data_IF_430482777005
#
_entry.id   IF_430482777005
#
_cell.length_a   1.000
_cell.length_b   1.000
_cell.length_c   1.000
_cell.angle_alpha   90.00
_cell.angle_beta   90.00
_cell.angle_gamma   90.00
#
_symmetry.space_group_name_H-M   'P 1'
#
loop_
_entity.id
_entity.type
_entity.pdbx_description
1 polymer ?
#
# COMPACT_ATOMS: atom_id res chain seq x y z
N UNK A 1 58.45 -15.52 -23.86
CA UNK A 1 57.97 -15.30 -25.14
C UNK A 1 56.75 -14.28 -24.66
N UNK A 2 56.34 -13.25 -24.87
CA UNK A 2 55.57 -12.93 -26.07
C UNK A 2 54.66 -13.19 -26.19
N UNK A 3 53.45 -12.68 -26.08
CA UNK A 3 53.11 -11.60 -26.25
C UNK A 3 51.74 -10.61 -25.71
N UNK A 4 52.10 -9.38 -25.12
CA UNK A 4 50.68 -8.93 -25.33
C UNK A 4 50.84 -7.51 -26.90
N UNK A 5 50.15 -7.03 -27.20
CA UNK A 5 48.73 -6.26 -26.56
C UNK A 5 47.49 -6.43 -27.62
N UNK A 6 46.48 -5.78 -27.19
CA UNK A 6 45.77 -5.05 -28.04
C UNK A 6 44.54 -4.33 -27.24
N UNK A 7 44.85 -3.22 -26.44
CA UNK A 7 43.92 -2.26 -25.86
C UNK A 7 42.89 -1.23 -27.20
N UNK A 8 41.64 -1.87 -27.33
CA UNK A 8 41.19 -0.61 -28.78
C UNK A 8 39.98 0.34 -28.01
N UNK A 9 40.83 1.36 -27.89
CA UNK A 9 40.06 2.68 -27.74
C UNK A 9 38.54 2.97 -27.94
N UNK A 10 38.26 3.60 -27.51
CA UNK A 10 36.81 4.47 -27.03
C UNK A 10 36.89 5.34 -28.39
N UNK A 11 35.50 5.09 -29.33
CA UNK A 11 34.93 6.47 -29.99
C UNK A 11 33.43 6.49 -29.54
N UNK A 12 33.10 7.74 -28.96
CA UNK A 12 31.43 8.23 -28.77
C UNK A 12 31.16 9.63 -29.85
N UNK A 13 30.48 8.80 -30.29
CA UNK A 13 29.69 9.94 -31.02
C UNK A 13 27.95 10.01 -31.27
N UNK A 14 27.12 10.69 -30.53
CA UNK A 14 26.78 12.17 -30.92
C UNK A 14 25.48 12.33 -30.00
N UNK A 15 25.84 13.25 -29.49
CA UNK A 15 24.67 13.74 -28.70
C UNK A 15 23.76 14.61 -29.94
N UNK A 16 21.87 14.27 -30.01
CA UNK A 16 21.41 15.28 -31.16
C UNK A 16 20.22 15.90 -30.27
N UNK A 17 20.46 17.59 -29.99
CA UNK A 17 19.46 18.47 -29.61
C UNK A 17 17.73 18.07 -29.83
N UNK A 18 16.99 18.10 -28.94
CA UNK A 18 16.09 19.18 -29.02
C UNK A 18 15.44 19.29 -30.11
N UNK A 19 13.82 19.07 -29.81
CA UNK A 19 12.93 20.13 -30.50
C UNK A 19 11.69 19.96 -29.09
N UNK A 20 12.21 21.22 -28.59
CA UNK A 20 10.43 22.16 -27.97
C UNK A 20 9.87 22.35 -29.26
N UNK A 21 8.59 21.90 -29.33
CA UNK A 21 7.57 22.72 -29.86
C UNK A 21 6.51 23.13 -28.83
N UNK A 22 6.26 24.61 -28.66
CA UNK A 22 5.01 25.03 -28.49
C UNK A 22 4.66 26.19 -29.33
N UNK A 23 3.27 25.31 -29.21
CA UNK A 23 2.73 26.54 -30.52
C UNK A 23 1.00 25.79 -29.41
N UNK A 24 -0.25 26.59 -29.45
CA UNK A 24 -0.59 28.00 -29.29
C UNK A 24 -1.73 28.76 -28.63
N UNK A 25 -1.91 29.44 -27.61
CA UNK A 25 -2.41 30.53 -27.78
C UNK A 25 -3.67 30.65 -27.97
N UNK A 26 -4.85 31.48 -27.35
CA UNK A 26 -5.76 32.03 -27.33
C UNK A 26 -7.47 31.26 -27.94
N UNK A 27 -8.38 31.50 -27.07
CA UNK A 27 -8.89 32.71 -26.37
C UNK A 27 -10.27 32.44 -25.38
N UNK A 28 -10.29 32.88 -24.47
CA UNK A 28 -11.59 33.16 -24.02
C UNK A 28 -12.74 33.28 -24.42
N UNK A 29 -14.20 32.86 -23.89
CA UNK A 29 -15.15 33.20 -24.61
C UNK A 29 -16.29 33.21 -23.35
N UNK A 30 -16.53 34.27 -22.44
CA UNK A 30 -16.99 34.42 -21.32
C UNK A 30 -19.01 35.07 -22.24
N UNK A 31 -19.38 33.69 -21.35
CA UNK A 31 -21.16 34.41 -21.66
C UNK A 31 -21.98 34.06 -20.24
N UNK A 32 -22.17 34.98 -19.55
CA UNK A 32 -23.09 35.11 -18.83
C UNK A 32 -24.34 35.26 -19.12
N UNK A 33 -25.29 34.77 -18.61
CA UNK A 33 -26.98 34.89 -18.60
C UNK A 33 -27.75 34.26 -18.26
N UNK A 34 -28.59 35.99 -17.61
CA UNK A 34 -28.73 35.81 -16.06
C UNK A 34 -30.05 35.40 -16.06
N UNK A 35 -30.34 34.62 -14.80
CA UNK A 35 -32.13 34.92 -14.27
C UNK A 35 -33.28 35.18 -15.00
N UNK A 36 -34.34 34.12 -14.71
CA UNK A 36 -35.44 34.35 -14.44
C UNK A 36 -36.05 33.54 -13.39
N UNK A 37 -36.52 33.63 -12.43
CA UNK A 37 -37.36 32.71 -11.65
C UNK A 37 -38.74 32.84 -12.29
N UNK A 38 -39.59 31.68 -12.46
CA UNK A 38 -41.01 31.43 -12.12
C UNK A 38 -41.54 30.64 -11.22
N UNK A 39 -41.96 30.99 -10.35
CA UNK A 39 -42.86 30.88 -9.29
C UNK A 39 -44.24 30.52 -9.82
N UNK A 40 -43.90 29.14 -9.85
CA UNK A 40 -45.36 28.31 -10.42
C UNK A 40 -47.04 28.41 -9.36
N UNK A 41 -47.62 29.25 -9.59
CA UNK A 41 -48.99 29.14 -8.41
C UNK A 41 -49.57 27.84 -8.14
N UNK A 42 -50.03 27.44 -7.57
CA UNK A 42 -51.32 26.31 -7.37
C UNK A 42 -52.36 26.75 -7.50
N UNK A 43 -53.19 25.88 -8.35
CA UNK A 43 -55.21 26.31 -8.49
C UNK A 43 -55.42 26.78 -7.37
N UNK A 44 -56.95 26.95 -7.06
CA UNK A 44 -57.66 27.14 -6.08
C UNK A 44 -58.17 25.86 -5.83
N UNK A 45 -58.49 25.44 -4.25
CA UNK A 45 -59.20 23.97 -4.24
C UNK A 45 -60.65 24.36 -4.69
N UNK A 46 -61.46 23.14 -5.22
CA UNK A 46 -62.60 23.11 -5.06
C UNK A 46 -63.80 23.15 -3.71
N UNK A 47 -64.48 23.58 -3.09
CA UNK A 47 -65.57 23.71 -2.48
C UNK A 47 -66.48 22.84 -2.91
N UNK A 48 -66.53 21.08 -2.46
CA UNK A 48 -67.99 21.07 -2.21
C UNK A 48 -67.61 19.71 -1.17
N UNK A 49 -67.62 19.64 0.37
CA UNK A 49 -68.11 18.33 0.97
C UNK A 49 -68.29 19.03 2.39
N UNK A 50 -69.57 18.62 2.96
CA UNK A 50 -70.62 18.54 3.76
C UNK A 50 -70.29 18.79 5.50
N UNK A 51 -70.67 19.56 6.24
CA UNK A 51 -70.16 18.93 7.96
C UNK A 51 -70.50 17.90 8.19
N UNK A 52 -69.98 17.15 9.01
CA UNK A 52 -70.44 16.51 9.91
C UNK A 52 -69.99 14.47 10.30
N UNK A 53 -68.82 14.69 10.93
CA UNK A 53 -68.33 13.16 11.58
C UNK A 53 -67.08 13.96 12.26
N UNK A 54 -66.88 12.93 13.65
CA UNK A 54 -66.15 12.87 14.50
C UNK A 54 -64.44 12.31 14.00
N UNK A 55 -63.72 13.09 14.56
CA UNK A 55 -62.11 12.41 14.81
C UNK A 55 -61.77 11.42 14.83
N UNK A 56 -61.62 10.18 13.65
CA UNK A 56 -61.20 9.11 14.13
C UNK A 56 -59.72 9.64 14.49
N UNK A 57 -59.23 9.22 15.56
CA UNK A 57 -57.91 9.19 16.27
C UNK A 57 -57.11 8.20 15.37
N UNK A 58 -55.94 8.11 14.44
CA UNK A 58 -55.46 7.13 14.16
C UNK A 58 -53.84 7.18 15.02
N UNK A 59 -53.80 6.00 15.76
CA UNK A 59 -52.00 5.85 15.88
C UNK A 59 -51.12 5.98 14.55
N UNK A 60 -50.57 7.51 14.94
CA UNK A 60 -49.44 7.30 14.44
C UNK A 60 -48.29 6.85 14.84
N UNK A 61 -47.88 5.56 14.14
CA UNK A 61 -46.59 4.92 14.91
C UNK A 61 -45.35 5.62 14.36
N UNK A 62 -44.58 6.04 15.86
CA UNK A 62 -43.70 7.52 16.03
C UNK A 62 -42.84 6.94 14.80
N UNK A 63 -41.59 7.71 14.32
CA UNK A 63 -40.55 7.60 13.57
C UNK A 63 -39.88 6.94 13.91
N UNK A 64 -39.41 5.66 13.65
CA UNK A 64 -38.25 5.19 14.59
C UNK A 64 -36.81 5.33 14.14
N UNK A 65 -36.47 6.52 14.86
CA UNK A 65 -34.88 6.79 14.81
C UNK A 65 -34.05 5.56 14.33
N UNK A 66 -33.11 6.61 12.83
CA UNK A 66 -32.34 5.15 12.43
C UNK A 66 -31.31 5.14 13.76
N UNK A 67 -31.09 3.45 13.57
CA UNK A 67 -29.96 3.74 14.24
C UNK A 67 -28.61 4.01 14.02
N UNK A 68 -27.71 4.53 14.92
CA UNK A 68 -26.36 5.72 15.03
C UNK A 68 -25.54 5.02 13.46
N UNK A 69 -25.44 5.61 12.52
CA UNK A 69 -24.37 5.08 11.32
C UNK A 69 -23.05 5.32 12.54
N UNK A 70 -22.82 3.90 12.64
CA UNK A 70 -21.12 3.81 13.40
C UNK A 70 -20.37 4.67 12.47
N UNK A 71 -19.72 5.66 12.49
CA UNK A 71 -18.69 6.41 11.87
C UNK A 71 -17.49 5.23 10.92
N UNK A 72 -18.16 5.52 9.40
CA UNK A 72 -17.22 4.32 8.54
C UNK A 72 -15.74 5.52 8.35
N UNK A 73 -14.95 5.21 9.52
CA UNK A 73 -13.72 6.25 9.16
C UNK A 73 -13.28 6.21 7.41
N UNK A 74 -13.34 7.43 7.66
CA UNK A 74 -13.15 7.84 6.11
C UNK A 74 -12.21 7.25 5.70
N UNK A 75 -11.63 6.93 4.45
CA UNK A 75 -10.48 6.32 3.84
C UNK A 75 -9.23 7.33 3.38
N UNK A 76 -8.67 7.27 4.08
CA UNK A 76 -7.41 8.06 3.32
C UNK A 76 -6.96 7.84 1.77
N UNK A 77 -7.69 9.19 1.15
CA UNK A 77 -6.78 9.13 -0.43
C UNK A 77 -5.13 9.38 -0.38
N UNK A 78 -4.29 8.42 -1.32
CA UNK A 78 -3.29 8.98 -1.37
C UNK A 78 -2.77 8.30 -2.61
N UNK A 79 -2.07 9.54 -3.84
CA UNK A 79 -1.74 9.20 -5.34
C UNK A 79 0.01 9.08 -5.21
N UNK A 80 0.38 8.78 -5.94
CA UNK A 80 1.82 8.29 -6.37
C UNK A 80 2.52 7.64 -7.35
N UNK A 81 3.87 7.51 -7.42
CA UNK A 81 4.26 6.38 -8.52
C UNK A 81 4.69 5.35 -7.62
N UNK A 82 4.85 4.13 -8.05
CA UNK A 82 4.83 2.57 -7.07
C UNK A 82 6.24 2.78 -7.91
N UNK A 83 7.23 2.64 -6.36
CA UNK A 83 8.64 2.59 -7.08
C UNK A 83 9.44 1.56 -6.62
N UNK A 84 8.81 0.31 -5.99
CA UNK A 84 8.86 -0.60 -5.82
C UNK A 84 7.73 -1.67 -5.26
N UNK A 85 7.99 -3.52 -5.29
CA UNK A 85 6.90 -4.12 -4.50
C UNK A 85 7.34 -4.81 -3.35
N UNK A 86 6.60 -4.67 -2.65
CA UNK A 86 7.51 -5.43 -1.00
C UNK A 86 7.14 -7.13 -1.20
N UNK A 87 7.35 -8.05 -0.18
CA UNK A 87 7.12 -9.25 -0.40
C UNK A 87 7.78 -9.46 1.26
N UNK A 88 6.53 -10.94 1.46
CA UNK A 88 6.87 -11.70 2.91
C UNK A 88 7.62 -12.82 2.61
N UNK A 89 8.25 -13.16 3.76
CA UNK A 89 9.26 -14.17 3.56
C UNK A 89 8.53 -15.39 3.14
N UNK A 90 8.07 -15.51 2.46
CA UNK A 90 6.98 -16.83 2.32
C UNK A 90 7.15 -16.00 0.38
N UNK A 91 7.27 -15.13 -0.07
CA UNK A 91 7.63 -14.56 -1.06
C UNK A 91 6.51 -14.05 -2.27
N UNK A 92 5.33 -14.35 -0.99
CA UNK A 92 4.25 -13.48 -1.81
C UNK A 92 4.24 -11.98 -1.49
N UNK A 93 3.78 -11.01 -2.47
CA UNK A 93 3.67 -9.94 -2.67
C UNK A 93 2.84 -9.25 -1.83
N UNK A 94 2.81 -8.52 -0.79
CA UNK A 94 2.19 -8.27 0.51
C UNK A 94 2.09 -6.56 0.23
N UNK A 95 2.59 -6.00 -0.91
CA UNK A 95 2.55 -4.73 -0.58
C UNK A 95 3.66 -3.40 -1.75
N UNK A 96 3.49 -2.32 -1.46
CA UNK A 96 4.56 -1.87 -2.92
C UNK A 96 4.94 -0.34 -1.57
N UNK A 97 6.09 0.23 -2.12
CA UNK A 97 6.28 1.54 -1.77
C UNK A 97 6.53 2.91 -2.75
N UNK A 98 5.88 3.77 -2.15
CA UNK A 98 5.66 4.47 -3.49
C UNK A 98 7.00 5.22 -3.39
N UNK A 99 6.88 6.49 -4.48
CA UNK A 99 8.78 7.05 -4.66
C UNK A 99 8.64 8.30 -3.50
N UNK A 100 7.93 8.69 -2.97
CA UNK A 100 7.55 9.53 -2.16
C UNK A 100 8.35 8.88 -0.18
N UNK A 101 8.27 7.39 -0.19
CA UNK A 101 8.58 6.59 0.46
C UNK A 101 7.10 6.30 1.42
N UNK A 102 6.50 6.06 0.88
CA UNK A 102 5.06 5.80 1.40
C UNK A 102 4.90 4.31 1.49
N UNK A 103 4.58 3.58 2.64
CA UNK A 103 4.39 2.10 2.15
C UNK A 103 2.95 1.55 2.46
N UNK A 104 2.63 0.72 0.99
CA UNK A 104 1.04 0.50 1.29
C UNK A 104 1.15 -0.98 1.33
N UNK A 105 0.29 -1.58 2.29
CA UNK A 105 0.60 -2.67 2.53
C UNK A 105 -0.88 -2.95 1.71
N UNK A 106 -0.61 -4.83 1.61
CA UNK A 106 -1.81 -5.48 1.16
C UNK A 106 -2.05 -6.74 1.50
N UNK A 107 -3.37 -7.14 1.60
CA UNK A 107 -3.07 -8.91 2.13
C UNK A 107 -1.99 -9.34 1.40
N UNK A 108 -1.53 -10.66 1.53
CA UNK A 108 -0.83 -11.34 0.64
C UNK A 108 -1.61 -12.32 -0.30
N UNK A 109 -2.71 -12.69 -0.16
CA UNK A 109 -3.38 -13.59 -1.15
C UNK A 109 -3.77 -12.59 -2.34
N UNK A 110 -3.92 -11.36 -2.23
CA UNK A 110 -3.96 -9.97 -3.59
C UNK A 110 -2.57 -10.01 -4.14
N UNK A 111 -1.70 -10.34 -3.90
CA UNK A 111 -0.28 -9.80 -4.14
C UNK A 111 -0.09 -10.26 -5.26
N UNK A 112 -0.51 -11.58 -6.46
CA UNK A 112 -0.91 -11.81 -7.55
C UNK A 112 -1.46 -10.76 -8.61
N UNK A 113 -3.00 -10.12 -7.92
CA UNK A 113 -3.57 -9.16 -8.59
C UNK A 113 -2.90 -7.81 -8.59
N UNK A 114 -2.32 -7.38 -7.57
CA UNK A 114 -0.85 -6.36 -7.42
C UNK A 114 -0.68 -6.21 -9.07
N UNK A 115 0.33 -7.39 -8.71
CA UNK A 115 1.66 -7.35 -9.96
C UNK A 115 0.88 -7.41 -11.21
N UNK A 116 -0.56 -8.11 -11.61
CA UNK A 116 -1.33 -8.00 -12.69
C UNK A 116 -1.85 -6.54 -12.86
N UNK A 117 -2.09 -5.57 -11.56
CA UNK A 117 -2.84 -3.90 -12.10
C UNK A 117 -1.84 -3.13 -12.19
N UNK A 118 -0.52 -3.15 -11.49
CA UNK A 118 -0.10 -2.19 -11.17
C UNK A 118 2.01 -2.54 -11.15
N UNK A 119 3.06 -1.93 -11.94
CA UNK A 119 4.06 -2.10 -12.37
C UNK A 119 5.05 -0.93 -11.29
N UNK A 120 6.07 -1.54 -11.15
CA UNK A 120 6.92 -0.07 -10.75
C UNK A 120 7.59 0.68 -11.77
N UNK A 121 7.19 1.92 -11.53
CA UNK A 121 7.22 3.24 -12.42
C UNK A 121 5.57 3.83 -12.78
N UNK A 122 4.57 2.97 -12.52
CA UNK A 122 2.64 3.11 -12.61
C UNK A 122 2.53 4.24 -11.67
N UNK A 123 1.95 5.15 -12.29
CA UNK A 123 1.21 6.21 -11.01
C UNK A 123 -0.50 5.23 -10.41
N UNK A 124 -0.41 5.22 -9.16
CA UNK A 124 -1.75 4.54 -8.70
C UNK A 124 -2.43 5.58 -7.32
N UNK A 125 -3.73 5.02 -7.38
CA UNK A 125 -4.24 5.97 -6.36
C UNK A 125 -5.20 4.82 -5.27
N UNK A 126 -4.62 5.23 -4.10
CA UNK A 126 -4.70 4.21 -2.90
C UNK A 126 -5.91 5.20 -1.81
N UNK A 127 -7.21 4.44 -1.44
CA UNK A 127 -7.70 4.43 -0.67
C UNK A 127 -7.40 3.42 0.65
N UNK A 128 -7.48 3.58 1.72
CA UNK A 128 -7.22 3.19 2.75
C UNK A 128 -6.85 3.42 3.91
N UNK A 129 -7.13 2.41 5.33
CA UNK A 129 -6.18 3.15 6.57
C UNK A 129 -5.29 3.55 6.49
N UNK A 130 -5.12 4.82 7.22
CA UNK A 130 -3.51 5.18 7.67
C UNK A 130 -3.27 4.43 8.62
N UNK A 131 -2.35 3.79 8.97
CA UNK A 131 -1.19 3.09 9.75
C UNK A 131 -0.41 4.42 10.52
N UNK A 132 0.63 3.55 11.67
CA UNK A 132 1.50 4.76 12.16
C UNK A 132 2.43 5.28 11.13
N UNK A 133 2.54 6.39 10.92
CA UNK A 133 3.59 6.91 10.21
C UNK A 133 2.88 7.41 8.85
N UNK A 134 3.98 6.82 7.97
CA UNK A 134 3.71 6.60 6.63
C UNK A 134 2.61 5.73 5.96
N UNK A 135 2.60 4.59 6.92
CA UNK A 135 2.29 3.34 6.57
C UNK A 135 0.97 3.41 6.14
N UNK A 136 0.12 2.59 5.06
CA UNK A 136 -1.28 2.75 4.54
C UNK A 136 -1.51 1.57 4.37
N UNK A 137 -2.94 1.01 5.04
CA UNK A 137 -3.50 -0.54 4.75
C UNK A 137 -4.24 -0.21 3.67
N UNK A 138 -4.45 -0.43 2.55
CA UNK A 138 -4.73 0.07 1.38
C UNK A 138 -6.31 -1.33 1.24
N UNK A 139 -7.71 -0.33 1.14
CA UNK A 139 -9.12 -1.29 0.90
C UNK A 139 -8.90 -1.04 -0.69
N UNK A 140 -8.50 -0.32 -1.27
CA UNK A 140 -8.43 -0.02 -2.70
C UNK A 140 -7.45 0.51 -3.29
N UNK A 141 -6.42 -0.24 -4.33
CA UNK A 141 -5.75 0.12 -5.14
C UNK A 141 -6.31 0.16 -6.36
N UNK A 142 -5.69 1.74 -7.26
CA UNK A 142 -6.22 1.79 -8.76
C UNK A 142 -5.18 2.34 -9.52
N UNK A 143 -4.79 1.62 -10.62
CA UNK A 143 -3.64 1.51 -11.26
C UNK A 143 -4.43 2.96 -12.79
N UNK A 144 -3.76 4.60 -12.28
CA UNK A 144 -4.62 5.78 -12.84
C UNK A 144 -4.36 6.01 -14.36
N UNK A 145 -3.64 5.14 -15.39
CA UNK A 145 -3.45 4.75 -16.34
C UNK A 145 -4.19 3.45 -17.20
N UNK A 146 -4.34 2.47 -16.61
CA UNK A 146 -5.51 1.53 -17.12
C UNK A 146 -7.04 1.52 -16.42
N UNK A 147 -7.04 2.93 -15.73
CA UNK A 147 -8.38 2.77 -14.59
C UNK A 147 -8.94 1.33 -14.00
N UNK A 148 -7.95 0.21 -14.14
CA UNK A 148 -8.02 -0.87 -13.42
C UNK A 148 -8.25 -0.58 -11.75
N UNK A 149 -8.87 -1.49 -10.79
CA UNK A 149 -8.95 -1.26 -9.67
C UNK A 149 -8.83 -2.83 -9.07
N UNK A 150 -7.90 -2.91 -7.48
CA UNK A 150 -7.84 -3.78 -6.78
C UNK A 150 -8.41 -3.60 -5.19
N UNK A 151 -9.70 -4.57 -4.79
CA UNK A 151 -10.66 -4.32 -3.35
C UNK A 151 -9.91 -5.39 -2.48
N UNK A 152 -9.49 -4.38 -1.27
CA UNK A 152 -9.81 -5.71 -0.29
C UNK A 152 -10.37 -6.39 0.14
N UNK A 153 -10.46 -7.79 -0.39
CA UNK A 153 -11.12 -8.52 -0.35
C UNK A 153 -10.93 -10.02 0.27
N UNK A 154 -11.85 -10.89 1.43
CA UNK A 154 -11.41 -11.91 1.79
C UNK A 154 -10.74 -12.61 1.26
N UNK A 155 -10.11 -13.43 1.70
CA UNK A 155 -9.16 -14.60 0.75
C UNK A 155 -10.38 -15.88 0.86
N UNK A 156 -10.21 -16.22 -0.18
CA UNK A 156 -11.60 -17.12 -0.81
C UNK A 156 -11.48 -18.42 0.26
N UNK A 157 -13.00 -18.66 0.17
CA UNK A 157 -13.02 -20.24 0.77
C UNK A 157 -12.01 -21.29 0.76
N UNK A 158 -10.81 -21.14 1.26
CA UNK A 158 -9.69 -22.96 0.97
C UNK A 158 -9.84 -23.21 2.65
N UNK A 159 -9.31 -24.08 2.28
CA UNK A 159 -8.59 -25.20 3.75
C UNK A 159 -6.94 -24.17 4.12
N UNK A 160 -7.00 -23.72 5.11
CA UNK A 160 -5.74 -23.76 5.58
C UNK A 160 -4.62 -24.04 5.43
N UNK A 161 -3.68 -23.51 4.54
CA UNK A 161 -2.56 -23.93 4.73
C UNK A 161 -2.22 -24.71 5.96
N UNK A 162 -1.79 -25.89 6.07
CA UNK A 162 -1.09 -26.61 6.89
C UNK A 162 1.03 -26.02 7.69
N UNK A 163 0.54 -25.53 9.04
CA UNK A 163 1.88 -24.85 9.68
C UNK A 163 2.98 -25.93 8.91
N UNK A 164 3.08 -27.00 8.75
CA UNK A 164 3.97 -27.96 8.29
C UNK A 164 4.94 -27.62 6.85
N UNK A 165 4.15 -27.30 6.17
CA UNK A 165 3.66 -26.19 4.55
C UNK A 165 3.98 -25.33 4.65
N UNK A 166 4.08 -24.14 5.86
CA UNK A 166 4.67 -23.30 5.92
C UNK A 166 6.04 -22.96 5.96
N UNK A 167 7.20 -23.22 4.98
CA UNK A 167 8.36 -23.00 4.82
C UNK A 167 9.06 -23.95 4.32
N UNK A 168 8.38 -24.91 3.52
CA UNK A 168 8.89 -25.69 2.41
C UNK A 168 9.81 -25.59 1.58
N UNK A 169 9.37 -24.09 1.23
CA UNK A 169 10.42 -23.99 0.08
C UNK A 169 11.59 -22.17 0.55
N UNK A 170 11.33 -22.19 1.74
CA UNK A 170 12.39 -20.92 2.10
C UNK A 170 13.58 -21.28 1.92
N UNK A 171 14.23 -20.52 1.57
CA UNK A 171 15.90 -20.82 1.50
C UNK A 171 16.90 -20.08 2.80
N UNK A 172 17.65 -20.38 2.97
CA UNK A 172 18.54 -20.53 4.36
C UNK A 172 19.15 -19.01 3.44
N UNK A 173 19.27 -17.58 3.80
CA UNK A 173 19.44 -16.44 3.46
C UNK A 173 19.89 -15.36 4.48
N UNK A 174 21.12 -14.90 4.19
CA UNK A 174 21.98 -14.00 5.18
C UNK A 174 21.58 -12.60 4.18
N UNK A 175 21.37 -11.43 4.85
CA UNK A 175 21.50 -9.91 3.88
C UNK A 175 22.59 -8.94 5.31
N UNK A 176 22.64 -8.03 4.69
CA UNK A 176 22.98 -7.02 4.92
C UNK A 176 23.04 -5.53 4.47
N UNK A 177 23.16 -4.64 5.02
CA UNK A 177 22.77 -3.24 4.17
C UNK A 177 22.25 -2.26 5.57
N UNK A 178 21.83 -1.11 4.84
CA UNK A 178 21.44 -0.02 5.78
C UNK A 178 20.15 0.07 5.81
N UNK A 179 19.75 0.26 6.61
CA UNK A 179 18.09 0.34 6.69
C UNK A 179 17.27 1.49 6.89
N UNK A 180 16.77 1.36 5.34
CA UNK A 180 16.06 2.27 4.71
C UNK A 180 14.53 2.41 5.68
N UNK A 181 13.92 1.79 6.02
CA UNK A 181 12.90 2.59 6.77
C UNK A 181 12.50 1.22 7.78
N UNK A 182 12.16 1.06 8.97
CA UNK A 182 11.55 0.15 10.33
C UNK A 182 9.76 -0.53 9.62
N UNK A 183 9.77 -1.32 9.78
CA UNK A 183 8.53 -1.97 9.12
C UNK A 183 7.93 -2.41 10.63
N UNK A 184 6.48 -1.93 10.86
CA UNK A 184 5.62 -2.25 11.91
C UNK A 184 4.49 -3.36 11.82
N UNK A 185 4.22 -3.81 13.00
CA UNK A 185 2.87 -4.90 13.40
C UNK A 185 2.08 -3.93 13.31
N UNK A 186 0.57 -4.35 12.87
CA UNK A 186 -0.76 -3.58 12.82
C UNK A 186 -0.60 -2.06 14.22
N UNK A 187 -0.49 -2.68 14.98
CA UNK A 187 -0.88 -1.25 16.37
C UNK A 187 0.45 -1.03 16.56
N UNK A 188 1.47 -0.75 15.68
CA UNK A 188 2.95 0.02 14.88
C UNK A 188 3.94 -0.17 16.06
N UNK A 189 4.55 -1.47 16.66
CA UNK A 189 5.27 -1.48 17.20
C UNK A 189 6.03 -2.38 16.37
N UNK A 190 7.65 -2.05 16.23
CA UNK A 190 8.44 -2.43 15.15
C UNK A 190 8.40 -4.18 15.13
N UNK A 191 8.45 -4.46 14.18
CA UNK A 191 8.35 -5.90 13.53
C UNK A 191 9.60 -6.41 12.92
N UNK A 192 10.96 -5.55 12.33
CA UNK A 192 11.37 -5.61 11.46
C UNK A 192 12.13 -4.44 10.66
N UNK A 193 12.76 -4.73 9.66
CA UNK A 193 13.46 -3.57 8.48
C UNK A 193 13.04 -3.85 7.55
N UNK A 194 13.19 -2.67 6.00
CA UNK A 194 13.55 -2.34 5.38
C UNK A 194 15.03 -2.14 4.66
N UNK A 195 15.94 -2.35 4.00
CA UNK A 195 17.24 -2.79 3.48
C UNK A 195 17.19 -1.83 2.48
N UNK A 196 18.17 -0.57 2.39
CA UNK A 196 18.27 0.40 0.85
C UNK A 196 18.53 -0.40 0.05
N UNK A 197 19.08 -1.79 -0.17
CA UNK A 197 18.55 -2.83 -1.32
C UNK A 197 16.89 -3.27 -1.63
N UNK A 198 16.38 -2.76 -0.51
CA UNK A 198 14.57 -3.71 -0.51
C UNK A 198 14.25 -4.96 0.39
N UNK A 199 15.54 -5.30 0.59
CA UNK A 199 15.43 -6.79 1.29
C UNK A 199 14.47 -6.37 2.48
N UNK A 200 13.63 -7.28 2.91
CA UNK A 200 13.26 -7.40 4.13
C UNK A 200 13.15 -8.05 5.06
N UNK A 201 13.63 -7.80 6.32
CA UNK A 201 14.08 -8.54 7.60
C UNK A 201 12.98 -8.46 8.48
N UNK A 202 11.79 -9.55 8.21
CA UNK A 202 11.16 -9.69 9.47
C UNK A 202 11.16 -10.22 11.26
N UNK A 203 11.20 -9.48 11.98
CA UNK A 203 11.20 -10.12 13.09
C UNK A 203 10.43 -10.13 14.00
N UNK A 204 10.34 -11.04 15.01
CA UNK A 204 8.91 -11.24 15.93
C UNK A 204 9.39 -9.68 16.90
N UNK A 205 7.79 -9.38 17.19
CA UNK A 205 7.52 -7.85 18.02
C UNK A 205 9.07 -7.71 19.17
N UNK A 206 8.76 -8.98 20.22
CA UNK A 206 9.63 -8.90 20.96
C UNK A 206 11.21 -9.12 20.86
N UNK A 207 11.80 -9.89 19.66
CA UNK A 207 12.94 -9.61 19.10
C UNK A 207 13.47 -8.65 18.72
N UNK A 208 12.52 -7.84 17.53
CA UNK A 208 12.72 -6.60 17.52
C UNK A 208 13.21 -5.46 18.35
N UNK A 209 11.87 -5.37 19.93
CA UNK A 209 12.30 -4.68 20.97
C UNK A 209 13.49 -4.54 21.42
N UNK A 210 14.17 -5.95 21.16
CA UNK A 210 15.70 -6.02 22.00
C UNK A 210 16.70 -5.31 21.03
N UNK A 211 16.70 -4.99 19.60
CA UNK A 211 17.70 -4.19 18.99
C UNK A 211 17.14 -2.90 18.45
N UNK A 212 16.05 -2.18 19.52
CA UNK A 212 15.86 -0.75 19.19
C UNK A 212 16.75 0.31 18.61
N UNK A 213 18.26 0.05 19.49
CA UNK A 213 19.08 0.76 18.53
C UNK A 213 19.46 0.54 17.01
N UNK A 214 19.55 -0.56 16.44
CA UNK A 214 19.64 -0.86 15.17
C UNK A 214 18.32 -0.53 14.46
N UNK A 215 16.97 -0.59 14.80
CA UNK A 215 15.69 -0.71 14.30
C UNK A 215 15.45 1.54 13.83
N UNK A 216 16.53 1.61 13.34
CA UNK A 216 16.39 2.89 13.22
C UNK A 216 16.76 3.59 11.42
N UNK A 217 16.01 4.13 10.61
CA UNK A 217 16.91 4.29 9.73
C UNK A 217 18.51 4.94 9.73
N UNK A 218 19.29 4.49 8.65
CA UNK A 218 20.75 4.96 8.74
C UNK A 218 21.27 4.21 9.07
N UNK A 219 20.79 3.29 10.20
CA UNK A 219 21.65 2.14 11.12
C UNK A 219 22.28 1.03 10.15
N UNK A 220 23.14 0.50 10.21
CA UNK A 220 23.69 -0.56 9.16
C UNK A 220 23.34 -1.97 10.13
N UNK A 221 22.59 -2.83 9.60
CA UNK A 221 22.84 -4.26 9.60
C UNK A 221 22.84 -5.22 9.29
N UNK A 222 22.84 -6.84 9.84
CA UNK A 222 22.92 -7.43 9.05
C UNK A 222 22.15 -8.80 9.61
N UNK A 223 21.37 -10.05 8.84
CA UNK A 223 20.53 -10.99 9.35
C UNK A 223 20.60 -12.12 9.12
N UNK A 224 20.28 -13.08 9.48
CA UNK A 224 20.01 -14.21 8.87
C UNK A 224 19.05 -14.99 9.02
N UNK A 225 18.50 -15.89 8.16
CA UNK A 225 17.05 -16.63 8.85
C UNK A 225 16.83 -17.22 7.46
N UNK A 226 15.22 -17.88 7.12
CA UNK A 226 14.54 -18.24 5.97
C UNK A 226 13.98 -17.39 5.56
N UNK A 227 14.35 -17.36 4.05
CA UNK A 227 13.13 -16.35 3.48
C UNK A 227 13.12 -16.63 2.06
N UNK A 228 12.28 -15.87 1.04
CA UNK A 228 12.30 -16.16 -0.35
C UNK A 228 13.39 -14.84 -0.98
N UNK A 229 14.00 -15.16 -1.96
CA UNK A 229 14.58 -14.12 -3.29
C UNK A 229 13.82 -15.20 -4.52
N UNK A 230 13.05 -13.45 -5.27
CA UNK A 230 12.25 -14.14 -6.10
C UNK A 230 12.42 -12.24 -7.07
N UNK A 231 11.75 -12.17 -8.31
CA UNK A 231 11.80 -11.18 -9.41
C UNK A 231 11.04 -10.11 -8.67
N UNK A 232 10.28 -10.20 -7.65
CA UNK A 232 9.59 -9.09 -6.76
C UNK A 232 10.84 -8.75 -5.72
N UNK A 233 10.92 -9.44 -5.13
CA UNK A 233 12.23 -8.84 -3.51
C UNK A 233 12.99 -9.98 -3.13
N UNK A 234 13.42 -9.42 -2.15
CA UNK A 234 14.19 -10.61 -1.10
C UNK A 234 13.60 -10.28 0.73
N UNK A 235 13.15 -11.01 0.89
CA UNK A 235 12.69 -10.95 2.60
C UNK A 235 12.83 -12.38 3.16
N UNK A 236 12.84 -12.59 4.68
CA UNK A 236 13.75 -13.50 5.20
C UNK A 236 13.18 -12.85 6.72
N UNK A 237 12.68 -14.07 7.47
CA UNK A 237 11.96 -14.12 8.52
C UNK A 237 13.51 -14.00 9.20
N UNK A 238 13.83 -13.35 10.07
CA UNK A 238 15.59 -13.53 10.75
C UNK A 238 15.21 -15.24 11.92
N UNK A 239 16.40 -15.35 12.07
CA UNK A 239 16.73 -16.11 13.00
C UNK A 239 18.12 -15.60 13.89
N UNK A 240 18.47 -14.82 13.10
CA UNK A 240 19.70 -14.25 13.94
C UNK A 240 19.90 -12.50 13.73
N UNK A 241 19.61 -11.59 14.18
CA UNK A 241 19.95 -10.22 13.61
C UNK A 241 21.03 -9.31 14.53
N UNK A 242 21.64 -8.47 14.14
CA UNK A 242 22.28 -7.73 14.95
C UNK A 242 23.13 -6.58 13.90
N UNK A 243 24.48 -5.93 14.03
CA UNK A 243 25.48 -4.82 13.65
C UNK A 243 26.39 -6.01 12.46
N UNK A 244 27.02 -5.97 11.40
CA UNK A 244 27.32 -6.29 10.74
C UNK A 244 28.76 -6.93 11.08
N UNK A 245 29.12 -7.94 11.46
CA UNK A 245 30.10 -9.30 11.88
C UNK A 245 29.32 -9.32 13.39
N UNK A 246 28.21 -9.03 13.88
CA UNK A 246 27.85 -9.28 15.38
C UNK A 246 26.42 -9.64 15.20
N UNK A 247 26.37 -10.71 14.56
CA UNK A 247 24.72 -10.89 14.67
C UNK A 247 24.49 -11.69 15.93
N UNK A 248 23.19 -12.14 16.24
CA UNK A 248 23.23 -12.56 17.58
C UNK A 248 22.13 -13.46 17.21
N UNK A 249 21.68 -15.10 17.77
CA UNK A 249 20.79 -15.63 17.56
C UNK A 249 19.77 -15.21 18.16
N UNK A 250 18.32 -15.09 18.00
CA UNK A 250 17.07 -14.72 17.85
C UNK A 250 16.32 -15.56 19.34
N UNK A 251 16.42 -17.15 18.95
CA UNK A 251 15.72 -17.92 19.38
C UNK A 251 16.83 -19.19 20.42
N UNK A 252 17.75 -18.98 20.64
CA UNK A 252 18.59 -20.30 21.10
C UNK A 252 18.54 -20.27 22.30
N UNK A 253 17.85 -19.51 23.19
CA UNK A 253 17.31 -19.61 24.59
C UNK A 253 15.86 -20.34 24.68
N UNK A 254 15.45 -21.09 23.86
CA UNK A 254 14.33 -21.68 24.30
C UNK A 254 14.88 -23.46 24.67
N UNK A 255 15.90 -23.93 24.70
CA UNK A 255 16.11 -25.10 25.23
C UNK A 255 17.60 -25.10 26.10
N UNK A 256 17.04 -24.28 27.18
CA UNK A 256 18.08 -24.22 28.55
C UNK A 256 16.97 -24.73 29.71
#
# INVERSE_FOLDING_TARGET
MKSTPRAARSRPPRRVAVRRSCVGLCAAALIAAATACAAQVPPPPRADEPPGAPPRAGFEPAPLSPPPLLPVASDTLVSGTLSRLTINPEGAVDGFVLTDGTLVGVPPHLGTQLIALARPGDRVTVAGERRVGDDIHARVVRNDRSGASLSDQPPPSAAPMPPALRGVNLARLSVSGVVRRVMRAPRGEPDGVMLDSGAIVKLTVPAAQQFGALLVPGARVAAVGYGTRNAYGEALQATAFGSPGRVVNLYDDVVR
#
